data_IF_409873267606
#
_entry.id   IF_409873267606
#
_cell.length_a   1.000
_cell.length_b   1.000
_cell.length_c   1.000
_cell.angle_alpha   90.00
_cell.angle_beta   90.00
_cell.angle_gamma   90.00
#
_symmetry.space_group_name_H-M   'P 1'
#
loop_
_entity.id
_entity.type
_entity.pdbx_description
1 polymer ?
#
# COMPACT_ATOMS: atom_id res chain seq x y z
N UNK A 1 -11.24 -16.34 -8.73
CA UNK A 1 -10.99 -16.02 -7.89
C UNK A 1 -12.10 -15.26 -7.15
N UNK A 2 -12.22 -15.96 -5.18
CA UNK A 2 -13.66 -15.20 -4.55
C UNK A 2 -13.45 -13.75 -4.21
N UNK A 3 -14.45 -13.63 -4.66
CA UNK A 3 -14.73 -11.42 -3.85
C UNK A 3 -15.62 -12.13 -2.82
N UNK A 4 -14.69 -11.30 -1.72
CA UNK A 4 -15.85 -11.35 -0.33
C UNK A 4 -17.00 -10.04 0.10
N UNK A 5 -16.10 -9.16 -1.09
CA UNK A 5 -16.79 -7.68 -1.48
C UNK A 5 -16.67 -7.08 -2.61
N UNK A 6 -17.71 -7.02 -3.08
CA UNK A 6 -17.48 -5.79 -4.40
C UNK A 6 -18.26 -4.50 -3.82
N UNK A 7 -17.56 -3.25 -4.27
CA UNK A 7 -18.03 -2.10 -4.73
C UNK A 7 -19.60 -1.87 -5.67
N UNK A 8 -20.30 -1.16 -5.17
CA UNK A 8 -21.68 -0.71 -6.07
C UNK A 8 -21.25 0.99 -6.97
N UNK A 9 -21.53 0.67 -7.81
CA UNK A 9 -21.16 1.20 -8.71
C UNK A 9 -22.12 2.09 -9.75
N UNK A 10 -22.79 3.69 -9.68
CA UNK A 10 -23.80 4.00 -10.42
C UNK A 10 -23.25 4.07 -11.80
N UNK A 11 -23.75 4.51 -12.96
CA UNK A 11 -24.10 4.82 -14.27
C UNK A 11 -25.15 5.24 -14.66
N UNK A 12 -25.34 6.64 -14.34
CA UNK A 12 -26.61 7.15 -14.90
C UNK A 12 -27.69 6.60 -13.93
N UNK A 13 -29.06 5.86 -14.31
CA UNK A 13 -29.98 4.96 -13.71
C UNK A 13 -29.50 4.31 -13.36
N UNK A 14 -28.29 3.29 -13.87
CA UNK A 14 -28.02 1.75 -13.81
C UNK A 14 -27.04 1.77 -12.78
N UNK A 15 -27.61 0.54 -11.82
CA UNK A 15 -26.70 0.22 -10.56
C UNK A 15 -25.83 -1.10 -11.18
N UNK A 16 -24.72 -1.18 -10.65
CA UNK A 16 -23.82 -2.49 -11.09
C UNK A 16 -22.78 -2.48 -10.11
N UNK A 17 -22.30 -3.79 -10.17
CA UNK A 17 -21.27 -4.40 -9.41
C UNK A 17 -19.81 -3.71 -9.82
N UNK A 18 -19.31 -3.00 -9.58
CA UNK A 18 -17.72 -2.81 -9.87
C UNK A 18 -16.68 -3.93 -10.34
N UNK A 19 -15.54 -3.29 -10.42
CA UNK A 19 -14.70 -4.35 -11.09
C UNK A 19 -13.84 -4.28 -9.04
N UNK A 20 -13.97 -3.02 -8.59
CA UNK A 20 -12.89 -3.05 -7.42
C UNK A 20 -13.29 -1.70 -7.01
N UNK A 21 -13.16 -0.96 -5.63
CA UNK A 21 -12.74 0.04 -4.76
C UNK A 21 -11.97 0.85 -5.70
N UNK A 22 -12.37 1.98 -5.06
CA UNK A 22 -11.42 3.16 -6.12
C UNK A 22 -10.47 3.43 -4.88
N UNK A 23 -9.61 4.24 -5.74
CA UNK A 23 -8.48 4.53 -4.36
C UNK A 23 -8.90 5.35 -3.07
N UNK A 24 -9.81 5.93 -3.59
CA UNK A 24 -10.47 7.56 -3.03
C UNK A 24 -11.16 6.97 -1.82
N UNK A 25 -11.98 5.61 -2.06
CA UNK A 25 -12.70 4.82 -0.96
C UNK A 25 -11.91 3.97 -0.07
N UNK A 26 -10.51 3.18 -0.78
CA UNK A 26 -9.85 2.79 0.23
C UNK A 26 -9.18 4.01 1.39
N UNK A 27 -8.73 4.89 0.63
CA UNK A 27 -7.99 6.44 1.34
C UNK A 27 -8.83 6.78 2.41
N UNK A 28 -10.69 6.75 2.06
CA UNK A 28 -11.32 6.96 3.19
C UNK A 28 -11.75 6.10 4.33
N UNK A 29 -11.56 4.65 3.80
CA UNK A 29 -11.66 3.79 4.39
C UNK A 29 -10.37 3.54 5.38
N UNK A 30 -8.76 4.15 5.41
CA UNK A 30 -8.13 4.12 5.88
C UNK A 30 -7.18 3.01 5.68
N UNK A 31 -6.93 2.48 4.71
CA UNK A 31 -6.38 1.64 3.68
C UNK A 31 -5.66 2.41 2.24
N UNK A 32 -4.89 1.36 2.34
CA UNK A 32 -3.63 1.31 1.27
C UNK A 32 -3.67 0.51 0.45
N UNK A 33 -3.54 0.90 -0.99
CA UNK A 33 -3.76 0.17 -2.16
C UNK A 33 -3.14 -1.05 -1.94
N UNK A 34 -1.64 -1.54 -1.45
CA UNK A 34 -1.12 -2.82 -1.10
C UNK A 34 -1.82 -3.33 0.13
N UNK A 35 -2.53 -3.22 1.10
CA UNK A 35 -3.00 -3.27 1.96
C UNK A 35 -4.45 -4.02 1.69
N UNK A 36 -5.08 -3.26 1.30
CA UNK A 36 -7.01 -3.98 0.69
C UNK A 36 -6.05 -5.13 -0.62
N UNK A 37 -5.38 -5.26 -1.43
CA UNK A 37 -5.03 -6.81 -1.92
C UNK A 37 -4.71 -7.70 -1.10
N UNK A 38 -3.62 -7.49 0.21
CA UNK A 38 -3.26 -8.27 0.54
C UNK A 38 -4.97 -8.83 1.73
N UNK A 39 -5.13 -7.91 1.97
CA UNK A 39 -7.21 -8.17 2.42
C UNK A 39 -7.56 -8.82 2.00
N UNK A 40 -7.09 -9.37 -0.16
CA UNK A 40 -7.90 -9.71 -0.65
C UNK A 40 -9.44 -9.09 -1.34
N UNK A 41 -9.41 -7.48 -0.66
CA UNK A 41 -10.14 -6.60 -1.67
C UNK A 41 -9.82 -6.52 -2.80
N UNK A 42 -10.65 -6.28 -3.85
CA UNK A 42 -10.79 -6.13 -5.39
C UNK A 42 -10.40 -4.31 -5.31
N UNK A 43 -9.41 -4.02 -6.07
CA UNK A 43 -8.75 -2.55 -6.37
C UNK A 43 -8.80 -2.05 -8.05
N UNK A 44 -9.60 -0.98 -7.83
CA UNK A 44 -9.77 -0.42 -9.62
C UNK A 44 -9.25 1.06 -9.08
N UNK A 45 -7.67 1.21 -9.87
CA UNK A 45 -7.12 2.06 -9.77
C UNK A 45 -7.91 3.41 -10.51
N UNK A 46 -8.61 2.70 -11.64
CA UNK A 46 -8.69 3.66 -12.32
C UNK A 46 -9.64 4.47 -12.34
N UNK A 47 -10.33 4.12 -11.46
CA UNK A 47 -11.64 4.70 -11.25
C UNK A 47 -11.65 5.97 -9.85
N UNK A 48 -12.12 7.22 -10.37
CA UNK A 48 -11.88 8.27 -9.56
C UNK A 48 -13.43 8.21 -8.64
N UNK A 49 -14.60 8.01 -8.76
CA UNK A 49 -15.61 7.89 -8.51
C UNK A 49 -15.66 7.53 -6.94
N UNK A 50 -16.45 7.88 -6.01
CA UNK A 50 -16.23 7.14 -4.41
C UNK A 50 -17.56 7.46 -4.16
N UNK A 51 -18.28 6.41 -3.63
CA UNK A 51 -19.52 5.94 -2.88
C UNK A 51 -19.48 6.33 -1.50
N UNK A 52 -20.30 7.45 -0.68
CA UNK A 52 -20.40 6.79 0.91
C UNK A 52 -20.77 5.27 1.26
N UNK A 53 -21.98 5.11 0.75
CA UNK A 53 -22.34 3.21 1.23
C UNK A 53 -21.26 2.83 1.00
N UNK A 54 -20.37 2.72 -0.22
CA UNK A 54 -19.19 1.55 -0.14
C UNK A 54 -18.02 2.06 0.78
N UNK A 55 -17.68 2.79 1.11
CA UNK A 55 -16.82 3.45 1.85
C UNK A 55 -16.91 2.97 3.69
N UNK A 56 -18.61 3.36 3.96
CA UNK A 56 -19.49 2.26 5.17
C UNK A 56 -18.79 1.07 5.35
N UNK A 57 -19.26 -0.20 4.05
CA UNK A 57 -19.30 -1.19 4.01
C UNK A 57 -17.74 -2.04 3.88
N UNK A 58 -16.80 -0.74 3.34
CA UNK A 58 -15.39 -1.19 3.68
C UNK A 58 -14.72 -1.15 4.62
N UNK A 59 -15.18 0.15 5.84
CA UNK A 59 -15.17 -0.05 7.22
C UNK A 59 -15.44 -1.13 8.33
N UNK A 60 -16.51 -1.46 7.44
CA UNK A 60 -17.55 -3.05 8.82
C UNK A 60 -16.22 -4.07 8.08
N UNK A 61 -15.75 -4.26 6.54
CA UNK A 61 -15.53 -5.21 6.77
C UNK A 61 -13.74 -5.53 6.82
N UNK A 62 -13.31 -4.08 6.92
CA UNK A 62 -12.00 -4.30 7.61
C UNK A 62 -11.84 -4.31 9.00
N UNK A 63 -13.03 -3.64 10.03
CA UNK A 63 -13.09 -4.01 11.12
C UNK A 63 -13.29 -5.35 11.90
N UNK A 64 -13.70 -6.27 10.50
CA UNK A 64 -14.01 -8.22 10.86
C UNK A 64 -12.84 -8.27 10.83
N UNK A 65 -11.44 -8.15 9.25
CA UNK A 65 -10.53 -8.40 9.21
C UNK A 65 -9.95 -8.43 10.70
N UNK A 66 -9.41 -7.41 10.83
CA UNK A 66 -9.01 -6.73 11.99
C UNK A 66 -8.67 -7.81 13.17
N UNK A 67 -10.25 -8.11 13.21
CA UNK A 67 -10.56 -8.67 14.33
C UNK A 67 -10.69 -10.48 14.49
N UNK A 68 -10.36 -10.76 13.20
CA UNK A 68 -9.79 -12.08 12.33
C UNK A 68 -8.36 -12.59 12.47
N UNK A 69 -7.14 -11.08 13.19
CA UNK A 69 -6.35 -11.38 13.66
C UNK A 69 -5.22 -10.91 12.26
N UNK A 70 -6.14 -10.70 11.37
CA UNK A 70 -5.02 -10.22 9.91
C UNK A 70 -3.96 -9.24 9.76
N UNK A 71 -2.36 -9.10 10.13
CA UNK A 71 -1.63 -8.58 10.00
C UNK A 71 -1.35 -8.29 8.71
N UNK A 72 -1.02 -6.77 8.31
CA UNK A 72 -0.71 -6.85 7.38
C UNK A 72 0.91 -6.68 7.14
N UNK A 73 1.51 -7.80 6.26
CA UNK A 73 2.99 -7.90 6.23
C UNK A 73 3.69 -5.75 6.02
N UNK A 74 4.31 -5.36 7.02
CA UNK A 74 5.16 -4.44 6.58
C UNK A 74 5.78 -4.70 5.55
N UNK A 75 5.72 -3.65 4.58
CA UNK A 75 6.99 -3.57 3.15
C UNK A 75 8.23 -3.65 3.92
N UNK A 76 8.98 -4.99 3.35
CA UNK A 76 10.62 -4.62 3.19
C UNK A 76 11.19 -3.23 3.25
N UNK A 77 11.15 -2.33 3.95
CA UNK A 77 12.47 -1.64 3.38
C UNK A 77 13.77 -2.03 3.06
N UNK A 78 14.23 -2.39 2.13
CA UNK A 78 15.61 -2.54 1.68
C UNK A 78 15.91 -1.30 1.01
N UNK A 79 17.30 -0.93 1.83
CA UNK A 79 18.05 0.67 1.70
C UNK A 79 18.66 -0.29 0.50
N UNK A 80 19.07 0.65 -0.66
CA UNK A 80 20.37 0.22 -1.71
C UNK A 80 21.20 -0.33 -1.02
N UNK A 81 21.78 -1.09 -1.21
CA UNK A 81 23.78 -1.71 -0.76
C UNK A 81 24.42 -0.71 -0.77
N UNK A 82 24.71 -0.46 0.60
CA UNK A 82 26.29 0.67 0.09
C UNK A 82 26.77 0.31 -0.79
N UNK A 83 27.40 1.07 -1.38
CA UNK A 83 28.75 1.07 -2.63
C UNK A 83 29.36 0.78 -2.39
N UNK A 84 30.26 -0.01 -3.33
CA UNK A 84 31.93 -0.07 -2.87
C UNK A 84 32.58 0.61 -2.18
N UNK A 85 33.80 0.61 -1.11
CA UNK A 85 34.59 0.78 -0.37
C UNK A 85 35.20 2.35 -0.73
N UNK A 86 35.96 1.97 -2.32
CA UNK A 86 36.21 3.04 -2.91
C UNK A 86 35.79 3.88 -3.45
N UNK A 87 34.15 3.83 -4.05
CA UNK A 87 33.29 4.67 -4.03
C UNK A 87 33.18 5.79 -2.57
N UNK A 88 32.86 4.91 -1.62
CA UNK A 88 32.41 5.71 -0.23
C UNK A 88 33.77 6.34 0.39
N UNK A 89 35.09 6.11 -0.22
CA UNK A 89 36.21 6.94 0.24
C UNK A 89 36.52 6.22 1.41
N UNK A 90 36.53 4.75 1.88
CA UNK A 90 36.89 3.97 2.74
C UNK A 90 38.17 3.37 2.70
N UNK A 91 38.46 3.39 2.14
CA UNK A 91 40.39 2.55 1.50
C UNK A 91 40.71 3.44 2.44
N UNK A 92 42.12 3.15 2.89
CA UNK A 92 43.24 3.51 4.11
C UNK A 92 43.88 4.93 3.03
N UNK A 93 43.50 5.00 1.53
CA UNK A 93 44.22 6.49 0.99
C UNK A 93 42.82 7.36 0.66
N UNK A 94 41.59 7.24 1.18
CA UNK A 94 40.36 7.73 0.98
C UNK A 94 40.12 7.70 2.24
N UNK A 95 39.87 7.44 3.36
CA UNK A 95 40.61 7.67 4.93
C UNK A 95 41.56 9.18 5.45
N UNK A 96 42.59 8.54 4.38
CA UNK A 96 43.69 10.14 4.50
C UNK A 96 43.25 11.19 4.27
N UNK A 97 43.13 10.98 3.07
CA UNK A 97 42.43 12.43 2.56
C UNK A 97 41.46 12.82 3.13
N UNK A 98 40.14 12.72 3.30
CA UNK A 98 39.33 12.89 4.25
C UNK A 98 39.65 13.25 5.69
N UNK A 99 40.88 12.75 5.79
CA UNK A 99 41.39 13.43 7.26
C UNK A 99 40.44 12.37 8.51
N UNK A 100 39.92 11.27 7.81
CA UNK A 100 39.20 10.33 8.75
C UNK A 100 39.86 9.17 9.80
N UNK A 101 41.32 8.83 8.78
CA UNK A 101 42.33 8.38 10.02
C UNK A 101 42.63 9.05 10.95
N UNK A 102 42.14 8.49 12.43
CA UNK A 102 42.71 9.07 13.74
C UNK A 102 44.11 8.49 13.61
N UNK A 103 44.87 9.17 13.83
CA UNK A 103 46.23 9.56 14.30
C UNK A 103 46.68 8.02 15.56
#
# INVERSE_FOLDING_TARGET
MVRMISPIVRRGSKVKTGKGFSIDELTKAGLNVGEARHLGVPVDQRRSTSYSENVEDLKEWVDKARKEGFRVPKTKQSSKGQRGRAFRGLTSSGKKMRNLSRT
#
